data_IF_667083081152
#
_entry.id   IF_667083081152
#
_cell.length_a   1.000
_cell.length_b   1.000
_cell.length_c   1.000
_cell.angle_alpha   90.00
_cell.angle_beta   90.00
_cell.angle_gamma   90.00
#
_symmetry.space_group_name_H-M   'P 1'
#
loop_
_entity.id
_entity.type
_entity.pdbx_description
1 polymer ?
#
# COMPACT_ATOMS: atom_id res chain seq x y z
N UNK A 1 12.40 14.93 1.19
CA UNK A 1 13.96 14.18 2.23
C UNK A 1 14.69 15.67 2.58
N UNK A 2 15.38 15.95 3.18
CA UNK A 2 16.21 17.08 3.47
C UNK A 2 17.42 17.45 3.50
N UNK A 3 17.91 18.29 2.42
CA UNK A 3 18.98 18.12 1.72
C UNK A 3 20.53 17.91 2.79
N UNK A 4 21.39 16.29 2.41
CA UNK A 4 22.32 16.15 3.06
C UNK A 4 23.51 16.87 3.58
N UNK A 5 23.46 17.21 4.57
CA UNK A 5 24.62 18.45 5.42
C UNK A 5 25.78 17.84 4.56
N UNK A 6 26.56 19.11 4.19
CA UNK A 6 27.56 19.38 3.61
C UNK A 6 28.93 18.74 4.60
N UNK A 7 29.52 18.09 3.98
CA UNK A 7 30.76 17.28 4.94
C UNK A 7 31.92 18.66 5.60
N UNK A 8 32.27 18.20 6.68
CA UNK A 8 32.64 19.23 7.57
C UNK A 8 34.06 19.01 7.48
N UNK A 9 35.13 17.93 6.61
CA UNK A 9 36.25 17.91 6.80
C UNK A 9 37.15 17.24 7.89
N UNK A 10 36.05 16.90 8.88
CA UNK A 10 36.75 16.13 9.99
C UNK A 10 36.90 14.85 9.86
N UNK A 11 37.82 13.97 10.25
CA UNK A 11 38.10 12.30 10.16
C UNK A 11 37.06 11.40 10.82
N UNK A 12 36.73 12.53 11.51
CA UNK A 12 35.74 11.83 12.70
C UNK A 12 34.07 12.07 13.07
N UNK A 13 33.37 11.88 13.14
CA UNK A 13 32.05 12.24 13.57
C UNK A 13 30.87 12.09 12.25
N UNK A 14 29.56 12.89 11.91
CA UNK A 14 28.41 12.24 11.67
C UNK A 14 29.06 13.02 9.73
N UNK A 15 29.55 14.30 9.73
CA UNK A 15 29.61 14.74 8.74
C UNK A 15 30.78 14.83 7.78
N UNK A 16 31.68 13.42 8.94
CA UNK A 16 32.91 13.20 8.34
C UNK A 16 33.09 13.04 7.09
N UNK A 17 34.58 13.16 6.91
CA UNK A 17 35.26 12.87 5.15
C UNK A 17 35.55 14.05 4.51
N UNK A 18 36.10 14.21 3.23
CA UNK A 18 36.36 15.22 2.38
C UNK A 18 35.52 16.47 1.56
N UNK A 19 35.38 17.48 2.09
CA UNK A 19 34.62 18.18 1.39
C UNK A 19 34.18 18.18 0.01
N UNK A 20 32.90 17.51 -0.47
CA UNK A 20 32.79 17.43 -2.00
C UNK A 20 31.97 17.67 -2.67
N UNK A 21 31.34 18.54 -3.26
CA UNK A 21 30.54 19.16 -3.75
C UNK A 21 29.52 17.83 -4.74
N UNK A 22 28.17 17.48 -4.18
CA UNK A 22 27.80 15.77 -4.88
C UNK A 22 27.05 16.52 -5.83
N UNK A 23 26.85 16.24 -7.08
CA UNK A 23 26.15 16.29 -8.53
C UNK A 23 24.74 15.18 -8.37
N UNK A 24 24.15 15.83 -8.71
CA UNK A 24 22.91 14.60 -8.77
C UNK A 24 23.00 13.90 -9.83
N UNK A 25 22.72 12.85 -10.31
CA UNK A 25 23.06 12.08 -11.22
C UNK A 25 22.00 11.50 -11.61
N UNK A 26 21.71 11.82 -12.66
CA UNK A 26 20.19 11.03 -13.48
C UNK A 26 20.02 9.42 -13.19
N UNK A 27 19.34 8.86 -12.69
CA UNK A 27 18.74 7.83 -12.02
C UNK A 27 18.74 6.74 -13.72
N UNK A 28 19.49 5.44 -13.23
CA UNK A 28 19.85 4.93 -14.31
C UNK A 28 19.00 3.71 -14.51
N UNK A 29 18.70 3.52 -16.18
CA UNK A 29 17.55 2.45 -16.36
C UNK A 29 17.54 1.27 -15.34
N UNK A 30 18.39 0.49 -15.11
CA UNK A 30 18.36 -0.66 -14.28
C UNK A 30 17.76 -0.11 -12.77
N UNK A 31 17.92 0.82 -12.31
CA UNK A 31 17.25 1.07 -11.17
C UNK A 31 15.88 1.27 -10.90
N UNK A 32 15.02 1.04 -12.07
CA UNK A 32 13.88 0.80 -12.59
C UNK A 32 12.93 -0.47 -12.37
N UNK A 33 13.71 -1.05 -12.06
CA UNK A 33 13.35 -2.60 -12.12
C UNK A 33 12.67 -3.19 -11.34
N UNK A 34 11.38 -3.69 -11.17
CA UNK A 34 10.26 -3.82 -10.48
C UNK A 34 9.30 -2.84 -9.92
N UNK A 35 9.11 -1.76 -10.73
CA UNK A 35 8.60 -0.65 -11.11
C UNK A 35 6.71 -1.36 -11.86
N UNK A 36 5.78 -1.14 -12.07
CA UNK A 36 4.60 -1.88 -12.35
C UNK A 36 3.86 -0.56 -13.44
N UNK A 37 3.95 -0.99 -14.24
CA UNK A 37 3.56 0.04 -15.56
C UNK A 37 1.65 -0.07 -15.67
N UNK A 38 1.16 0.69 -16.27
CA UNK A 38 -0.80 0.88 -16.51
C UNK A 38 -0.35 -0.47 -16.97
N UNK A 39 -0.31 -1.01 -17.87
CA UNK A 39 -0.66 -2.35 -18.78
C UNK A 39 -0.58 -3.02 -17.78
N UNK A 40 0.19 -3.88 -17.20
CA UNK A 40 0.71 -4.65 -16.09
C UNK A 40 -0.04 -4.47 -15.00
N UNK A 41 -0.64 -3.79 -14.63
CA UNK A 41 -1.72 -3.78 -13.47
C UNK A 41 -2.73 -4.04 -14.15
N UNK A 42 -3.69 -3.94 -15.03
CA UNK A 42 -4.53 -3.90 -15.66
C UNK A 42 -4.91 -5.40 -16.14
N UNK A 43 -3.40 -6.04 -16.63
CA UNK A 43 -3.65 -7.28 -16.76
C UNK A 43 -3.20 -8.50 -15.46
N UNK A 44 -2.86 -8.01 -14.20
CA UNK A 44 -2.76 -8.84 -13.17
C UNK A 44 -4.41 -8.20 -12.32
N UNK A 45 -5.15 -6.95 -12.22
CA UNK A 45 -6.56 -7.31 -12.31
C UNK A 45 -7.35 -8.41 -12.49
N UNK A 46 -7.50 -8.52 -14.48
CA UNK A 46 -8.06 -9.54 -14.74
C UNK A 46 -7.66 -10.74 -14.81
N UNK A 47 -6.39 -10.76 -14.44
CA UNK A 47 -6.10 -12.32 -13.98
C UNK A 47 -6.77 -13.11 -12.53
N UNK A 48 -6.72 -12.10 -11.87
CA UNK A 48 -7.50 -12.13 -10.13
C UNK A 48 -8.49 -12.16 -10.40
N UNK A 49 -9.92 -11.68 -11.51
CA UNK A 49 -10.66 -11.80 -11.17
C UNK A 49 -10.87 -13.03 -11.86
N UNK A 50 -10.50 -13.63 -13.26
CA UNK A 50 -10.26 -14.92 -13.58
C UNK A 50 -9.99 -16.48 -12.30
N UNK A 51 -9.47 -16.17 -11.96
CA UNK A 51 -8.29 -17.19 -11.17
C UNK A 51 -9.00 -17.53 -9.73
N UNK A 52 -9.27 -15.96 -9.12
CA UNK A 52 -9.78 -15.84 -7.71
C UNK A 52 -8.67 -16.00 -7.01
N UNK A 53 -9.05 -16.11 -5.78
CA UNK A 53 -8.19 -16.32 -4.52
C UNK A 53 -7.62 -17.93 -3.99
N UNK A 54 -6.14 -18.00 -3.90
CA UNK A 54 -6.13 -19.20 -3.12
C UNK A 54 -6.26 -19.72 -1.66
N UNK A 55 -6.53 -20.77 -1.56
CA UNK A 55 -6.98 -21.58 -0.29
C UNK A 55 -6.72 -20.40 0.94
N UNK A 56 -5.06 -20.51 1.41
CA UNK A 56 -4.41 -19.67 2.21
C UNK A 56 -4.88 -18.45 2.20
N UNK A 57 -5.40 -17.33 0.76
CA UNK A 57 -5.71 -16.02 1.06
C UNK A 57 -7.39 -15.97 1.50
N UNK A 58 -8.02 -16.95 1.53
CA UNK A 58 -9.07 -16.68 1.72
C UNK A 58 -9.51 -17.03 3.10
N UNK A 59 -8.61 -18.15 3.96
CA UNK A 59 -8.35 -17.98 5.31
C UNK A 59 -7.78 -17.14 6.10
N UNK A 60 -7.39 -16.28 5.43
CA UNK A 60 -6.33 -14.62 5.68
C UNK A 60 -7.65 -13.55 5.66
N UNK A 61 -8.54 -13.69 4.72
CA UNK A 61 -9.93 -12.51 4.54
C UNK A 61 -11.07 -13.13 5.70
N UNK A 62 -11.13 -14.78 5.84
CA UNK A 62 -11.84 -15.15 7.20
C UNK A 62 -11.29 -14.44 8.80
N UNK A 63 -10.14 -14.43 8.75
CA UNK A 63 -9.53 -14.04 10.03
C UNK A 63 -9.99 -12.42 10.39
N UNK A 64 -9.66 -12.10 8.98
CA UNK A 64 -9.42 -10.65 9.05
C UNK A 64 -11.19 -9.86 9.07
N UNK A 65 -11.89 -11.03 8.57
CA UNK A 65 -13.28 -10.35 8.84
C UNK A 65 -13.84 -10.07 10.71
N UNK A 66 -13.48 -11.24 11.07
CA UNK A 66 -13.54 -11.60 12.53
C UNK A 66 -12.92 -10.17 13.38
N UNK A 67 -11.82 -9.70 12.83
CA UNK A 67 -11.19 -8.61 13.46
C UNK A 67 -9.89 -9.39 14.24
N UNK A 68 -9.15 -10.47 13.59
CA UNK A 68 -8.63 -11.63 14.29
C UNK A 68 -7.09 -11.26 13.76
N UNK A 69 -6.63 -9.26 13.67
CA UNK A 69 -5.20 -9.83 12.89
C UNK A 69 -4.01 -10.21 13.17
N UNK A 70 -3.84 -10.65 14.47
CA UNK A 70 -2.72 -11.30 14.81
C UNK A 70 -2.65 -12.80 14.38
N UNK A 71 -3.81 -13.30 14.52
CA UNK A 71 -3.83 -14.62 13.92
C UNK A 71 -3.46 -14.45 12.31
N UNK A 72 -3.96 -13.68 11.75
CA UNK A 72 -3.77 -13.91 10.13
C UNK A 72 -2.04 -13.60 9.98
N UNK A 73 -1.91 -12.34 10.24
CA UNK A 73 -0.66 -12.63 10.58
C UNK A 73 0.54 -13.96 10.44
N UNK A 74 0.04 -14.51 11.63
CA UNK A 74 0.88 -15.20 12.25
C UNK A 74 0.44 -16.74 10.94
N UNK A 75 -0.76 -16.95 10.30
CA UNK A 75 -0.94 -17.90 9.27
C UNK A 75 0.22 -16.98 8.35
N UNK A 76 -0.32 -16.14 7.54
CA UNK A 76 0.56 -15.05 6.34
C UNK A 76 1.84 -15.76 6.28
N UNK A 77 2.59 -15.38 7.93
CA UNK A 77 3.72 -15.19 8.06
C UNK A 77 4.61 -17.04 7.97
N UNK A 78 3.77 -17.87 8.52
CA UNK A 78 3.68 -19.75 8.01
C UNK A 78 3.59 -19.57 6.46
N UNK A 79 2.85 -19.08 5.74
CA UNK A 79 2.73 -19.73 4.31
C UNK A 79 3.98 -18.62 3.69
N UNK A 80 4.38 -17.66 3.94
CA UNK A 80 4.98 -16.57 3.33
C UNK A 80 6.42 -16.65 3.55
N UNK A 81 7.00 -17.39 4.27
CA UNK A 81 7.88 -17.07 5.61
C UNK A 81 8.45 -15.91 6.20
N UNK A 82 8.38 -14.53 5.10
CA UNK A 82 8.63 -13.73 6.03
C UNK A 82 7.92 -12.67 6.85
N UNK A 83 8.15 -11.51 7.77
CA UNK A 83 7.33 -10.95 8.54
C UNK A 83 7.05 -9.39 7.40
N UNK A 84 7.56 -9.34 6.56
CA UNK A 84 7.73 -8.24 5.47
C UNK A 84 6.24 -8.45 4.18
N UNK A 85 6.28 -9.85 3.86
CA UNK A 85 5.61 -10.69 3.42
C UNK A 85 4.40 -10.81 3.21
N UNK A 86 4.00 -10.83 4.91
CA UNK A 86 2.78 -11.35 5.53
C UNK A 86 2.30 -10.32 5.59
N UNK A 87 3.07 -8.87 6.21
CA UNK A 87 2.45 -7.84 6.20
C UNK A 87 1.66 -7.16 4.74
N UNK A 88 2.67 -7.08 3.80
CA UNK A 88 1.94 -6.80 2.45
C UNK A 88 0.47 -7.30 2.26
N UNK A 89 0.72 -8.65 2.09
CA UNK A 89 -0.47 -9.65 2.18
C UNK A 89 -1.64 -9.07 2.86
N UNK A 90 -1.30 -9.03 4.21
CA UNK A 90 -2.56 -8.85 5.10
C UNK A 90 -2.70 -7.46 4.65
N UNK A 91 -2.00 -6.48 4.21
CA UNK A 91 -2.69 -5.49 3.35
C UNK A 91 -3.56 -5.37 2.22
N UNK A 92 -2.88 -6.18 1.40
CA UNK A 92 -3.34 -6.44 -0.14
C UNK A 92 -5.14 -7.17 0.08
N UNK A 93 -4.79 -8.30 1.42
CA UNK A 93 -6.45 -8.82 1.82
C UNK A 93 -7.30 -7.90 2.16
N UNK A 94 -6.80 -6.50 3.06
CA UNK A 94 -7.77 -5.73 3.45
C UNK A 94 -7.67 -4.81 2.96
N UNK A 95 -7.60 -4.56 1.88
CA UNK A 95 -7.92 -3.58 0.20
C UNK A 95 -8.69 -4.12 -0.47
N UNK A 96 -8.87 -5.45 -0.98
CA UNK A 96 -9.75 -6.51 -1.18
C UNK A 96 -11.28 -6.54 -0.24
N UNK A 97 -11.08 -6.35 0.88
CA UNK A 97 -12.51 -6.45 1.62
C UNK A 97 -13.02 -4.75 2.20
N UNK A 98 -12.32 -3.74 1.98
CA UNK A 98 -12.59 -2.46 1.23
C UNK A 98 -13.70 -2.31 -0.01
N UNK A 99 -12.96 -2.35 -0.55
CA UNK A 99 -13.44 -2.82 -1.93
C UNK A 99 -14.84 -3.73 -2.16
N UNK A 100 -14.58 -4.47 -1.85
CA UNK A 100 -16.42 -5.43 -1.38
C UNK A 100 -17.20 -4.66 -0.57
N UNK A 101 -17.02 -3.73 0.36
CA UNK A 101 -17.33 -3.62 1.26
C UNK A 101 -18.18 -1.83 0.56
N UNK A 102 -17.09 -1.78 -0.03
CA UNK A 102 -17.61 -0.65 -0.91
C UNK A 102 -18.31 -0.59 -2.34
N UNK A 103 -18.27 -1.71 -2.88
CA UNK A 103 -19.22 -2.51 -4.28
C UNK A 103 -20.94 -2.66 -3.22
N UNK A 104 -20.73 -2.93 -2.19
CA UNK A 104 -21.88 -4.05 -1.52
C UNK A 104 -22.42 -2.78 -1.34
N UNK A 105 -21.81 -1.48 -0.53
CA UNK A 105 -22.78 -0.10 -0.12
C UNK A 105 -23.29 0.74 -1.42
N UNK A 106 -22.74 0.49 -2.58
CA UNK A 106 -23.26 1.03 -3.71
C UNK A 106 -24.83 0.48 -4.18
N UNK A 107 -24.91 -0.88 -4.44
CA UNK A 107 -26.32 -1.51 -4.03
C UNK A 107 -27.06 -1.18 -3.19
N UNK A 108 -26.71 -1.20 -1.94
CA UNK A 108 -27.48 -0.73 -1.21
C UNK A 108 -27.56 0.45 -0.40
N UNK A 109 -27.77 1.50 -1.54
CA UNK A 109 -27.80 2.92 -0.87
C UNK A 109 -29.35 3.64 -0.90
N UNK A 110 -30.08 3.79 -0.12
CA UNK A 110 -31.21 4.39 -0.42
C UNK A 110 -31.07 5.52 -1.28
N UNK A 111 -31.90 5.34 -2.60
CA UNK A 111 -32.03 6.54 -3.51
C UNK A 111 -32.13 8.17 -2.94
N UNK A 112 -32.63 8.62 -1.42
CA UNK A 112 -32.70 9.69 -0.56
C UNK A 112 -31.29 9.52 -0.48
N UNK A 113 -30.05 8.84 0.00
CA UNK A 113 -29.24 9.39 0.48
C UNK A 113 -28.40 10.19 -0.19
N UNK A 114 -28.32 10.09 -1.77
CA UNK A 114 -27.95 11.28 -2.75
C UNK A 114 -28.13 12.36 -2.77
N UNK A 115 -29.69 12.52 -2.23
CA UNK A 115 -30.07 13.83 -2.02
C UNK A 115 -29.53 14.49 -0.65
N UNK A 116 -29.50 14.33 -0.09
CA UNK A 116 -28.55 14.82 1.23
C UNK A 116 -27.66 14.98 1.21
N UNK A 117 -26.80 14.45 0.49
CA UNK A 117 -25.49 14.93 0.28
C UNK A 117 -25.42 15.78 -0.40
N UNK A 118 -26.04 16.30 -1.33
CA UNK A 118 -26.02 17.18 -2.60
C UNK A 118 -26.46 18.56 -1.99
N UNK A 119 -27.02 18.88 -0.40
CA UNK A 119 -27.25 19.90 -0.17
C UNK A 119 -27.01 20.63 1.34
N UNK A 120 -25.62 19.87 1.55
CA UNK A 120 -25.07 20.05 2.87
C UNK A 120 -23.86 21.30 2.65
N UNK A 121 -24.39 22.71 2.79
CA UNK A 121 -23.45 24.01 2.41
C UNK A 121 -22.34 24.14 3.46
N UNK A 122 -21.65 24.99 2.64
CA UNK A 122 -19.79 24.97 2.97
C UNK A 122 -20.12 25.53 4.57
N UNK A 123 -19.13 25.27 5.32
CA UNK A 123 -18.68 26.52 6.65
C UNK A 123 -17.41 26.48 6.98
N UNK A 124 -17.01 27.53 6.44
CA UNK A 124 -15.54 27.55 6.74
C UNK A 124 -15.29 27.66 8.23
N UNK A 125 -13.72 27.14 8.38
CA UNK A 125 -12.87 27.56 10.04
C UNK A 125 -11.74 27.66 9.88
N UNK A 126 -11.01 28.32 10.79
CA UNK A 126 -9.73 29.07 10.83
C UNK A 126 -8.82 28.03 11.08
#
# INVERSE_FOLDING_TARGET
MAPKQPNTGLFVGLNKGHIVTKKDLAPRPSDRKGKTSKRVLFVRSLIREVAGFAPYEKRITELLKVGKDKRALKVAKRKLGTHKRAKRKREEMSNVLRKMRQASRIFNFPFVAVIDLAAGGGEKKK
#
